data_IF_955800825770
#
_entry.id   IF_955800825770
#
_cell.length_a   1.000
_cell.length_b   1.000
_cell.length_c   1.000
_cell.angle_alpha   90.00
_cell.angle_beta   90.00
_cell.angle_gamma   90.00
#
_symmetry.space_group_name_H-M   'P 1'
#
loop_
_entity.id
_entity.type
_entity.pdbx_description
1 polymer ?
#
# COMPACT_ATOMS: atom_id res chain seq x y z
N UNK A 1 7.86 7.15 27.57
CA UNK A 1 7.58 8.62 26.90
C UNK A 1 6.27 8.48 26.65
N UNK A 2 5.52 9.19 27.40
CA UNK A 2 3.99 9.74 27.29
C UNK A 2 3.90 10.04 26.23
N UNK A 3 4.22 10.83 25.03
CA UNK A 3 4.27 11.71 24.46
C UNK A 3 3.62 10.95 23.14
N UNK A 4 3.39 9.87 22.79
CA UNK A 4 2.75 9.13 21.52
C UNK A 4 1.07 9.59 22.00
N UNK A 5 0.39 9.05 22.98
CA UNK A 5 -0.62 9.37 23.78
C UNK A 5 -1.19 10.39 23.26
N UNK A 6 -0.71 11.95 23.26
CA UNK A 6 -1.17 12.71 23.41
C UNK A 6 -1.16 13.90 22.29
N UNK A 7 -0.22 12.82 20.79
CA UNK A 7 -0.19 13.29 19.49
C UNK A 7 -1.73 13.41 18.94
N UNK A 8 -1.99 14.80 18.73
CA UNK A 8 -2.86 15.44 17.50
C UNK A 8 -2.81 14.49 16.27
N UNK A 9 -4.13 14.07 16.24
CA UNK A 9 -4.30 13.93 14.62
C UNK A 9 -3.72 14.78 13.77
N UNK A 10 -3.19 14.26 12.43
CA UNK A 10 -2.93 15.05 11.74
C UNK A 10 -4.15 15.80 10.60
N UNK A 11 -4.02 17.18 10.27
CA UNK A 11 -4.72 18.42 9.98
C UNK A 11 -5.53 17.37 8.40
N UNK A 12 -4.56 16.78 8.07
CA UNK A 12 -5.06 16.13 6.94
C UNK A 12 -6.45 14.71 6.64
N UNK A 13 -6.55 14.38 7.98
CA UNK A 13 -7.86 13.98 8.25
C UNK A 13 -9.05 14.05 8.06
N UNK A 14 -9.83 14.04 6.59
CA UNK A 14 -10.59 15.21 6.24
C UNK A 14 -12.35 13.58 6.72
N UNK A 15 -11.96 12.79 7.02
CA UNK A 15 -13.06 11.82 7.75
C UNK A 15 -12.41 11.69 9.39
N UNK A 16 -13.98 11.57 10.19
CA UNK A 16 -14.00 10.67 11.57
C UNK A 16 -13.70 9.45 11.10
N UNK A 17 -12.96 8.96 11.59
CA UNK A 17 -12.77 7.27 11.67
C UNK A 17 -14.21 6.54 12.23
N UNK A 18 -14.44 5.91 11.56
CA UNK A 18 -15.56 5.14 12.11
C UNK A 18 -15.35 3.94 12.88
N UNK A 19 -16.15 3.35 14.13
CA UNK A 19 -16.20 2.34 14.97
C UNK A 19 -15.65 0.93 14.08
N UNK A 20 -14.94 -0.31 14.72
CA UNK A 20 -14.56 -1.24 14.17
C UNK A 20 -15.13 -1.74 14.21
N UNK A 21 -16.58 -1.66 15.00
CA UNK A 21 -17.52 -2.45 14.87
C UNK A 21 -18.82 -2.25 13.33
N UNK A 22 -18.04 -1.10 12.70
CA UNK A 22 -18.44 -0.79 11.30
C UNK A 22 -17.60 -1.21 10.56
N UNK A 23 -16.61 -2.42 10.55
CA UNK A 23 -15.04 -2.71 9.74
C UNK A 23 -15.80 -2.99 8.23
N UNK A 24 -16.96 -3.55 8.01
CA UNK A 24 -17.17 -3.23 6.52
C UNK A 24 -17.32 -2.50 5.43
N UNK A 25 -17.80 -1.03 6.47
CA UNK A 25 -17.87 0.17 5.68
C UNK A 25 -17.17 1.22 6.18
N UNK A 26 -15.78 0.90 6.41
CA UNK A 26 -14.33 1.61 6.46
C UNK A 26 -13.77 1.49 5.37
N UNK A 27 -13.99 2.15 4.81
CA UNK A 27 -12.91 2.39 3.32
C UNK A 27 -11.10 2.30 3.63
N UNK A 28 -10.20 2.13 2.61
CA UNK A 28 -9.34 2.13 2.60
C UNK A 28 -8.78 3.12 3.34
N UNK A 29 -8.98 4.22 2.54
CA UNK A 29 -8.80 5.39 3.43
C UNK A 29 -8.29 5.98 4.70
N UNK A 30 -9.45 5.38 5.63
CA UNK A 30 -9.43 5.15 6.97
C UNK A 30 -9.00 4.36 7.46
N UNK A 31 -8.71 3.11 6.85
CA UNK A 31 -7.66 2.02 7.47
C UNK A 31 -6.20 2.12 7.37
N UNK A 32 -5.61 2.83 6.12
CA UNK A 32 -4.58 3.61 6.19
C UNK A 32 -4.26 4.42 6.67
N UNK A 33 -4.96 5.68 7.14
CA UNK A 33 -4.69 6.81 8.57
C UNK A 33 -4.52 5.98 9.40
N UNK A 34 -5.68 4.94 9.59
CA UNK A 34 -5.63 4.36 11.24
C UNK A 34 -3.57 3.48 11.48
N UNK A 35 -3.22 3.16 9.96
CA UNK A 35 -2.36 2.05 10.10
C UNK A 35 -1.00 3.16 9.95
N UNK A 36 -0.93 4.28 9.72
CA UNK A 36 0.46 5.09 9.59
C UNK A 36 0.26 6.14 10.71
N UNK A 37 -0.45 6.56 11.35
CA UNK A 37 -0.91 7.44 12.08
C UNK A 37 -1.56 7.50 13.52
N UNK A 38 -2.37 6.37 13.29
CA UNK A 38 -3.51 6.24 14.40
C UNK A 38 -3.22 4.76 15.38
N UNK A 39 -2.30 4.33 14.57
CA UNK A 39 -2.09 2.82 15.12
C UNK A 39 -1.15 2.53 16.40
N UNK A 40 0.06 3.12 16.19
CA UNK A 40 1.11 3.29 17.27
C UNK A 40 0.68 4.15 18.95
N UNK A 41 -0.33 5.36 18.69
CA UNK A 41 -0.45 6.09 19.57
C UNK A 41 -2.11 4.98 20.25
N UNK A 42 -2.71 4.61 19.96
CA UNK A 42 -3.99 4.10 19.89
C UNK A 42 -3.86 2.55 20.52
N UNK A 43 -2.80 1.91 20.60
CA UNK A 43 -2.19 0.89 20.58
C UNK A 43 -0.92 0.96 21.55
N UNK A 44 -0.70 1.51 22.21
CA UNK A 44 0.41 1.69 23.15
C UNK A 44 -0.37 1.01 25.03
N UNK A 45 -1.08 1.07 25.25
CA UNK A 45 -1.62 0.64 26.70
C UNK A 45 -1.97 -0.84 26.40
N UNK A 46 -1.89 -1.20 25.15
CA UNK A 46 -2.78 -3.20 24.33
C UNK A 46 -1.41 -3.81 24.08
N UNK A 47 -0.33 -3.35 23.45
CA UNK A 47 0.02 -4.21 23.03
C UNK A 47 1.51 -3.32 23.78
N UNK A 48 2.75 -4.64 23.91
CA UNK A 48 3.93 -4.14 24.37
C UNK A 48 4.77 -3.37 24.06
N UNK A 49 5.58 -2.84 24.33
CA UNK A 49 6.83 -1.57 23.90
C UNK A 49 7.49 -1.98 22.55
N UNK A 50 8.31 -3.52 22.82
CA UNK A 50 8.89 -4.12 21.79
C UNK A 50 8.61 -4.11 20.46
N UNK A 51 7.22 -4.95 20.50
CA UNK A 51 6.23 -5.21 19.47
C UNK A 51 5.88 -3.88 18.46
N UNK A 52 5.68 -2.93 19.65
CA UNK A 52 5.22 -1.10 18.55
C UNK A 52 6.42 -0.99 18.03
N UNK A 53 7.67 -1.01 18.88
CA UNK A 53 8.75 -0.30 18.12
C UNK A 53 9.00 -1.31 17.03
N UNK A 54 9.05 -2.89 16.84
CA UNK A 54 9.30 -3.54 15.81
C UNK A 54 8.07 -2.85 14.81
N UNK A 55 7.15 -2.75 14.96
CA UNK A 55 5.85 -2.38 14.13
C UNK A 55 6.03 -0.87 13.45
N UNK A 56 7.21 0.12 14.13
CA UNK A 56 7.52 1.30 14.14
C UNK A 56 8.29 1.49 12.98
N UNK A 57 9.01 -0.15 12.96
CA UNK A 57 9.85 0.15 11.75
C UNK A 57 9.33 0.01 10.37
N UNK A 58 8.18 -0.83 10.22
CA UNK A 58 7.08 -1.22 9.28
C UNK A 58 6.87 0.06 8.56
N UNK A 59 6.43 0.73 9.53
CA UNK A 59 5.53 2.41 9.35
C UNK A 59 6.38 3.14 8.91
N UNK A 60 7.81 3.09 9.93
CA UNK A 60 8.27 4.28 9.26
C UNK A 60 9.04 3.44 7.57
N UNK A 61 9.48 2.46 6.81
CA UNK A 61 10.13 2.14 5.53
C UNK A 61 8.89 2.16 4.75
N UNK A 62 7.64 1.82 5.16
CA UNK A 62 7.12 2.73 4.26
C UNK A 62 6.35 3.68 3.89
N UNK A 63 6.70 4.47 4.40
CA UNK A 63 6.64 5.82 5.29
C UNK A 63 7.17 6.87 3.82
N UNK A 64 8.73 6.11 3.71
CA UNK A 64 9.71 6.09 3.23
C UNK A 64 9.68 5.73 1.74
N UNK A 65 9.70 4.38 1.37
CA UNK A 65 9.22 4.30 0.46
C UNK A 65 8.02 5.23 -0.98
N UNK A 66 7.22 5.68 0.39
CA UNK A 66 6.16 6.50 -0.19
C UNK A 66 6.36 8.18 -0.28
N UNK A 67 7.30 8.47 0.00
CA UNK A 67 7.89 9.81 0.25
C UNK A 67 8.12 10.77 -0.89
N UNK A 68 7.82 11.92 -1.61
CA UNK A 68 7.54 12.71 -2.38
C UNK A 68 7.24 13.89 -2.29
N UNK A 69 8.51 14.98 -1.91
CA UNK A 69 9.82 14.54 -3.02
C UNK A 69 10.57 13.64 -1.55
N UNK A 70 11.76 12.76 -1.66
CA UNK A 70 12.83 11.69 -1.50
C UNK A 70 12.73 12.42 0.35
N UNK A 71 12.04 12.02 1.48
CA UNK A 71 12.50 12.55 2.90
C UNK A 71 14.06 13.14 2.63
N UNK A 72 14.87 12.17 2.80
CA UNK A 72 16.67 12.06 2.89
C UNK A 72 16.96 11.92 1.87
N UNK A 73 16.53 12.79 0.52
CA UNK A 73 17.12 12.30 -0.87
C UNK A 73 17.82 11.57 -0.99
N UNK A 74 19.20 11.05 -1.62
CA UNK A 74 19.16 10.05 -2.14
C UNK A 74 18.96 8.60 -0.83
N UNK A 75 19.19 9.06 0.16
CA UNK A 75 19.61 8.30 1.12
C UNK A 75 17.98 7.77 1.36
N UNK A 76 17.16 8.13 0.91
CA UNK A 76 15.62 7.80 1.62
C UNK A 76 15.50 6.32 1.63
N UNK A 77 16.15 5.58 0.58
CA UNK A 77 15.99 4.23 -0.12
C UNK A 77 16.67 3.20 0.92
N UNK A 78 17.99 3.31 0.66
CA UNK A 78 19.03 2.65 1.96
C UNK A 78 18.71 2.89 2.98
N UNK A 79 18.28 3.79 3.88
CA UNK A 79 17.62 3.79 5.16
C UNK A 79 15.87 2.73 5.24
N UNK A 80 15.49 3.31 4.16
CA UNK A 80 13.82 2.01 4.11
C UNK A 80 14.43 1.05 4.30
N UNK A 81 15.38 -0.01 3.12
CA UNK A 81 15.73 -1.00 3.10
C UNK A 81 16.34 -1.47 4.22
N UNK A 82 16.96 -0.90 5.08
CA UNK A 82 17.58 -0.94 6.52
C UNK A 82 16.45 -1.57 7.27
N UNK A 83 15.68 -0.20 7.27
CA UNK A 83 14.64 -0.32 8.40
C UNK A 83 13.48 -1.66 8.14
N UNK A 84 13.24 -1.93 7.02
CA UNK A 84 12.18 -3.04 6.51
C UNK A 84 12.71 -4.51 6.47
N UNK A 85 14.71 -4.57 6.82
CA UNK A 85 15.43 -5.88 6.53
C UNK A 85 15.45 -5.97 8.00
N UNK A 86 15.13 -5.24 9.23
CA UNK A 86 15.18 -5.43 10.39
C UNK A 86 13.77 -5.96 10.73
N UNK A 87 12.96 -5.58 10.59
CA UNK A 87 11.62 -5.84 10.69
C UNK A 87 11.08 -7.10 10.01
N UNK A 88 11.76 -7.79 9.16
CA UNK A 88 11.69 -8.99 8.14
C UNK A 88 12.62 -9.84 9.50
N UNK A 89 13.82 -9.57 9.75
CA UNK A 89 14.46 -10.35 10.53
C UNK A 89 14.00 -11.00 11.64
N UNK A 90 13.46 -10.03 12.78
CA UNK A 90 12.55 -10.67 13.55
C UNK A 90 11.09 -10.59 13.76
N UNK A 91 10.85 -10.45 12.38
CA UNK A 91 9.03 -10.61 12.34
C UNK A 91 8.67 -12.15 12.98
N UNK A 92 9.40 -13.17 12.74
CA UNK A 92 8.73 -14.62 13.27
C UNK A 92 8.68 -14.69 14.53
N UNK A 93 9.63 -13.60 15.44
CA UNK A 93 9.63 -13.61 17.05
C UNK A 93 8.42 -12.85 17.51
N UNK A 94 7.95 -11.73 17.00
CA UNK A 94 7.20 -10.94 17.44
C UNK A 94 5.63 -11.61 17.07
N UNK A 95 5.41 -11.99 15.40
CA UNK A 95 4.47 -12.37 14.96
C UNK A 95 3.94 -13.80 14.59
N UNK A 96 4.67 -14.63 15.42
CA UNK A 96 4.23 -16.10 15.39
C UNK A 96 3.96 -17.28 13.92
N UNK A 97 4.70 -16.44 12.99
CA UNK A 97 4.26 -16.97 11.49
C UNK A 97 3.38 -16.76 11.08
N UNK A 98 2.44 -15.82 11.49
CA UNK A 98 1.20 -14.84 10.34
C UNK A 98 2.45 -14.09 9.34
N UNK A 99 2.46 -15.32 8.36
CA UNK A 99 3.15 -14.21 7.01
C UNK A 99 2.07 -14.76 5.95
N UNK A 100 1.29 -14.23 5.10
CA UNK A 100 0.73 -14.33 4.15
C UNK A 100 1.20 -13.94 2.86
N UNK A 101 0.53 -14.60 2.04
CA UNK A 101 1.49 -13.95 0.34
C UNK A 101 1.23 -12.63 0.39
N UNK A 102 0.79 -11.42 0.78
CA UNK A 102 0.23 -10.16 0.46
C UNK A 102 2.12 -9.66 1.07
N UNK A 103 1.69 -10.03 2.92
CA UNK A 103 3.26 -9.71 3.52
C UNK A 103 4.39 -10.34 2.69
N UNK A 104 4.26 -10.92 1.96
CA UNK A 104 5.46 -11.60 1.77
C UNK A 104 6.34 -10.73 0.20
N UNK A 105 4.94 -10.08 -0.78
CA UNK A 105 5.15 -9.30 -1.62
C UNK A 105 6.31 -7.85 -1.62
N UNK A 106 5.36 -7.40 0.00
CA UNK A 106 6.22 -6.61 0.81
C UNK A 106 7.53 -6.05 0.59
N UNK A 107 8.11 -7.70 0.69
CA UNK A 107 9.98 -7.32 0.34
C UNK A 107 10.39 -7.18 -1.12
N UNK A 108 9.98 -6.82 -2.15
CA UNK A 108 10.08 -6.44 -3.18
C UNK A 108 9.91 -4.84 -3.41
N UNK A 109 9.45 -4.16 -2.11
CA UNK A 109 9.29 -3.05 -2.14
C UNK A 109 10.41 -1.78 -2.57
N UNK A 110 11.53 -2.39 -2.13
CA UNK A 110 13.13 -1.73 -2.45
C UNK A 110 13.43 -1.76 -3.58
N UNK A 111 12.90 -3.18 -4.52
CA UNK A 111 13.44 -3.01 -6.04
C UNK A 111 12.03 -1.97 -6.44
N UNK A 112 10.81 -2.41 -6.34
CA UNK A 112 9.80 -1.52 -7.26
C UNK A 112 10.43 0.10 -6.76
N UNK A 113 10.96 0.64 -5.66
CA UNK A 113 11.31 1.78 -5.40
C UNK A 113 12.67 2.09 -6.23
N UNK A 114 13.29 1.06 -6.42
CA UNK A 114 14.18 1.68 -7.54
C UNK A 114 14.28 1.75 -8.69
N UNK A 115 13.07 0.50 -9.43
CA UNK A 115 12.77 0.99 -10.72
C UNK A 115 12.07 2.21 -11.19
N UNK A 116 10.81 2.39 -9.92
CA UNK A 116 10.03 3.34 -10.43
C UNK A 116 9.81 4.70 -9.51
N UNK A 117 10.79 4.63 -8.90
CA UNK A 117 10.55 5.77 -7.91
C UNK A 117 9.57 5.27 -6.94
N UNK A 118 8.75 6.51 -5.89
CA UNK A 118 8.04 6.30 -5.13
C UNK A 118 7.14 5.29 -5.05
N UNK A 119 6.43 4.57 -4.53
CA UNK A 119 5.68 3.78 -4.46
C UNK A 119 3.87 4.37 -4.51
N UNK A 120 3.97 5.85 -3.97
CA UNK A 120 3.29 6.53 -4.25
C UNK A 120 2.63 6.83 -6.03
N UNK A 121 3.55 6.54 -7.15
CA UNK A 121 3.44 6.59 -8.20
C UNK A 121 2.40 5.22 -8.81
N UNK A 122 3.05 3.98 -8.26
CA UNK A 122 2.83 2.71 -7.99
C UNK A 122 1.63 2.53 -8.03
N UNK A 123 0.19 3.07 -7.62
CA UNK A 123 -0.55 3.16 -7.11
C UNK A 123 -1.88 2.91 -8.35
N UNK A 124 -2.58 1.76 -8.29
CA UNK A 124 -3.59 1.69 -9.55
C UNK A 124 -5.15 2.37 -8.97
N UNK A 125 -4.67 3.42 -8.28
CA UNK A 125 -6.15 4.38 -7.62
C UNK A 125 -6.51 5.24 -8.95
N UNK A 126 -5.38 5.83 -9.51
CA UNK A 126 -6.28 6.12 -10.72
C UNK A 126 -6.98 5.27 -11.65
N UNK A 127 -6.44 4.38 -12.08
CA UNK A 127 -7.21 3.48 -12.84
C UNK A 127 -8.47 3.14 -11.93
N UNK A 128 -8.33 2.61 -10.90
CA UNK A 128 -9.77 2.62 -10.25
C UNK A 128 -10.79 3.67 -10.25
N UNK A 129 -10.18 5.23 -10.11
CA UNK A 129 -10.93 6.20 -9.96
C UNK A 129 -11.72 6.20 -11.59
N UNK A 130 -10.96 6.09 -12.87
CA UNK A 130 -11.25 5.64 -14.24
C UNK A 130 -12.43 4.76 -14.76
N UNK A 131 -12.31 3.63 -14.22
CA UNK A 131 -13.01 2.78 -13.48
C UNK A 131 -14.66 3.18 -13.49
N UNK A 132 -14.43 3.50 -12.25
CA UNK A 132 -15.94 4.58 -11.72
C UNK A 132 -16.58 5.55 -12.41
N UNK A 133 -15.92 6.19 -13.04
CA UNK A 133 -15.99 7.20 -13.75
C UNK A 133 -16.59 7.23 -15.16
N UNK A 134 -16.07 6.03 -15.33
CA UNK A 134 -16.76 5.27 -17.28
C UNK A 134 -17.80 4.56 -16.85
N UNK A 135 -17.88 3.75 -15.50
CA UNK A 135 -19.05 3.32 -15.18
C UNK A 135 -20.06 3.70 -15.00
N UNK A 136 -20.12 5.54 -14.21
CA UNK A 136 -21.08 6.44 -13.77
C UNK A 136 -22.01 6.95 -15.34
N UNK A 137 -20.95 7.38 -16.42
CA UNK A 137 -20.98 8.01 -17.88
C UNK A 137 -21.62 7.21 -18.38
N UNK A 138 -20.94 5.45 -18.71
CA UNK A 138 -21.91 5.04 -19.41
C UNK A 138 -23.47 4.54 -18.66
N UNK A 139 -24.15 5.92 -18.94
CA UNK A 139 -25.28 5.72 -18.86
C UNK A 139 -26.06 5.67 -20.96
N UNK A 140 -27.20 4.45 -21.28
CA UNK A 140 -27.40 4.12 -21.90
C UNK A 140 -26.52 4.50 -23.46
N UNK A 141 -25.88 3.51 -23.32
CA UNK A 141 -25.38 3.16 -25.03
C UNK A 141 -24.91 1.95 -24.32
N UNK A 142 -25.46 0.75 -25.45
CA UNK A 142 -25.05 -0.53 -26.13
C UNK A 142 -23.74 -0.66 -26.09
N UNK A 143 -23.43 -2.14 -25.27
CA UNK A 143 -22.32 -2.82 -25.35
C UNK A 143 -20.88 -3.05 -25.53
N UNK A 144 -20.67 -1.77 -24.85
CA UNK A 144 -19.27 -1.11 -24.56
C UNK A 144 -18.18 -1.85 -23.62
N UNK A 145 -19.25 -2.37 -22.55
CA UNK A 145 -18.30 -3.45 -21.84
C UNK A 145 -17.71 -4.70 -22.47
N UNK A 146 -18.45 -5.10 -23.65
CA UNK A 146 -17.97 -6.23 -24.45
C UNK A 146 -17.01 -5.74 -25.12
N UNK A 147 -16.42 -4.51 -25.39
CA UNK A 147 -15.53 -4.13 -26.64
C UNK A 147 -14.38 -4.08 -25.58
N UNK A 148 -14.53 -3.68 -24.09
CA UNK A 148 -13.50 -3.31 -23.52
C UNK A 148 -12.59 -4.98 -23.16
N UNK A 149 -13.87 -5.49 -22.91
CA UNK A 149 -12.75 -7.09 -22.93
C UNK A 149 -12.21 -7.58 -24.16
N UNK A 150 -12.90 -7.29 -25.11
CA UNK A 150 -12.39 -7.56 -26.47
C UNK A 150 -11.08 -6.72 -26.84
N UNK A 151 -10.82 -5.79 -26.81
CA UNK A 151 -9.41 -5.20 -26.98
C UNK A 151 -8.62 -5.63 -25.59
N UNK A 152 -8.31 -5.94 -24.55
CA UNK A 152 -7.92 -6.24 -23.84
C UNK A 152 -7.30 -7.92 -24.25
N UNK A 153 -8.63 -8.66 -24.77
CA UNK A 153 -7.77 -10.36 -25.13
C UNK A 153 -6.95 -10.18 -26.47
N UNK A 154 -7.45 -8.84 -27.23
CA UNK A 154 -6.64 -8.81 -28.54
C UNK A 154 -5.20 -8.48 -28.13
N UNK A 155 -5.11 -7.27 -27.53
CA UNK A 155 -3.51 -7.41 -26.95
C UNK A 155 -2.77 -8.68 -26.36
N UNK A 156 -3.21 -9.43 -25.26
CA UNK A 156 -2.97 -10.45 -24.91
C UNK A 156 -2.84 -11.70 -26.30
N UNK A 157 -3.80 -11.87 -27.31
CA UNK A 157 -3.55 -12.50 -28.19
C UNK A 157 -2.21 -11.99 -29.29
N UNK A 158 -1.87 -10.72 -29.29
CA UNK A 158 -1.44 -10.55 -30.46
C UNK A 158 0.12 -10.32 -29.60
N UNK A 159 0.49 -10.36 -28.43
CA UNK A 159 1.41 -10.73 -27.16
C UNK A 159 1.72 -12.18 -27.63
N UNK A 160 1.01 -12.34 -27.18
CA UNK A 160 1.16 -14.54 -27.76
C UNK A 160 1.83 -14.56 -29.09
N UNK A 161 0.94 -14.32 -29.78
CA UNK A 161 1.56 -14.40 -31.20
C UNK A 161 2.57 -13.65 -32.11
N UNK A 162 3.19 -12.88 -31.34
CA UNK A 162 4.28 -12.31 -31.60
C UNK A 162 5.80 -13.04 -31.31
N UNK A 163 5.37 -13.15 -29.16
CA UNK A 163 6.27 -14.25 -28.51
C UNK A 163 6.68 -15.66 -29.21
N UNK A 164 5.07 -16.20 -29.65
CA UNK A 164 5.27 -17.55 -30.28
C UNK A 164 5.94 -17.47 -32.03
N UNK A 165 5.79 -16.37 -33.01
CA UNK A 165 6.66 -16.45 -33.88
C UNK A 165 8.11 -16.20 -33.63
N UNK A 166 8.57 -15.40 -32.54
CA UNK A 166 9.92 -15.51 -32.25
C UNK A 166 10.62 -16.65 -31.75
N UNK A 167 10.05 -17.65 -31.49
CA UNK A 167 10.50 -18.78 -30.64
C UNK A 167 10.67 -19.79 -31.74
N UNK A 168 10.44 -19.64 -33.29
CA UNK A 168 10.48 -20.64 -34.26
C UNK A 168 11.75 -20.06 -35.02
#
# INVERSE_FOLDING_TARGET
DNHLKYQSSPHFFNRQMKSFNKFSFIKAVELRNILFYGFLPLSFEFINIQQLAHFALFICSIRLYHSQPPMFGDKTQAIADKLFEQYYKHHRIFYSNIQNYVLHLHRHFGTQYRNYGSLANIGCFHQEDQIGHISKNIHGSNYYSDLIVHYYSIDFLIYYQIVHDLMV
#
